data_IF_203360499484
#
_entry.id   IF_203360499484
#
_cell.length_a   1.000
_cell.length_b   1.000
_cell.length_c   1.000
_cell.angle_alpha   90.00
_cell.angle_beta   90.00
_cell.angle_gamma   90.00
#
_symmetry.space_group_name_H-M   'P 1'
#
loop_
_entity.id
_entity.type
_entity.pdbx_description
1 polymer ?
#
# COMPACT_ATOMS: atom_id res chain seq x y z
N UNK A 1 -57.45 22.82 -48.26
CA UNK A 1 -57.82 22.73 -46.92
C UNK A 1 -57.39 21.55 -46.08
N UNK A 2 -56.35 20.86 -45.23
CA UNK A 2 -55.86 20.09 -44.72
C UNK A 2 -54.60 19.62 -44.55
N UNK A 3 -54.12 20.31 -42.98
CA UNK A 3 -52.58 20.20 -42.56
C UNK A 3 -53.18 19.25 -41.42
N UNK A 4 -52.54 18.02 -40.93
CA UNK A 4 -51.70 17.78 -39.82
C UNK A 4 -50.33 16.67 -39.86
N UNK A 5 -49.77 16.51 -38.92
CA UNK A 5 -49.15 17.02 -37.96
C UNK A 5 -47.61 16.60 -37.79
N UNK A 6 -46.60 17.42 -37.91
CA UNK A 6 -45.36 16.94 -37.34
C UNK A 6 -45.10 16.67 -35.89
N UNK A 7 -45.25 15.44 -35.55
CA UNK A 7 -44.70 15.37 -33.80
C UNK A 7 -43.10 15.56 -33.99
N UNK A 8 -42.86 16.28 -33.53
CA UNK A 8 -41.69 16.79 -32.59
C UNK A 8 -41.29 15.68 -31.56
N UNK A 9 -40.50 14.47 -31.40
CA UNK A 9 -39.89 13.82 -30.21
C UNK A 9 -38.85 14.73 -29.72
N UNK A 10 -39.30 15.41 -28.76
CA UNK A 10 -37.88 15.92 -27.69
C UNK A 10 -37.74 14.61 -26.68
N UNK A 11 -36.75 14.24 -27.35
CA UNK A 11 -36.10 13.50 -26.56
C UNK A 11 -35.22 13.54 -25.08
N UNK A 12 -35.96 13.64 -23.85
CA UNK A 12 -35.04 14.35 -22.94
C UNK A 12 -33.67 13.40 -22.59
N UNK A 13 -32.46 14.12 -22.73
CA UNK A 13 -31.11 14.18 -21.75
C UNK A 13 -31.31 14.15 -20.58
N UNK A 14 -31.19 12.64 -19.82
CA UNK A 14 -31.09 12.42 -18.13
C UNK A 14 -29.86 12.76 -18.15
N UNK A 15 -29.17 13.74 -17.72
CA UNK A 15 -27.97 13.78 -17.52
C UNK A 15 -27.85 13.29 -15.91
N UNK A 16 -27.30 11.80 -15.60
CA UNK A 16 -26.95 11.64 -14.52
C UNK A 16 -25.47 12.04 -14.00
N UNK A 17 -25.64 12.95 -13.29
CA UNK A 17 -25.27 13.61 -12.12
C UNK A 17 -24.64 12.79 -11.35
N UNK A 18 -23.47 11.82 -11.11
CA UNK A 18 -23.04 11.11 -10.06
C UNK A 18 -22.10 12.10 -8.75
N UNK A 19 -23.28 12.38 -8.28
CA UNK A 19 -22.32 13.21 -7.06
C UNK A 19 -21.34 12.09 -6.24
N UNK A 20 -20.21 11.66 -6.29
CA UNK A 20 -19.73 10.82 -5.45
C UNK A 20 -20.21 11.87 -3.77
N UNK A 21 -20.78 11.20 -3.97
CA UNK A 21 -20.58 11.35 -1.68
C UNK A 21 -19.62 10.83 -1.92
N UNK A 22 -18.45 11.21 -1.07
CA UNK A 22 -17.04 11.07 -0.53
C UNK A 22 -17.21 10.48 0.76
N UNK A 23 -17.75 9.03 0.84
CA UNK A 23 -18.28 8.57 1.85
C UNK A 23 -17.70 8.46 3.16
N UNK A 24 -17.84 9.07 4.54
CA UNK A 24 -17.47 9.12 5.80
C UNK A 24 -15.53 8.62 5.92
N UNK A 25 -16.05 7.02 5.38
CA UNK A 25 -15.10 6.11 5.62
C UNK A 25 -13.67 7.02 4.62
N UNK A 26 -13.97 7.26 3.14
CA UNK A 26 -12.85 8.07 2.87
C UNK A 26 -11.95 9.41 3.14
N UNK A 27 -12.82 10.11 3.94
CA UNK A 27 -12.56 11.35 4.78
C UNK A 27 -12.06 10.75 5.60
N UNK A 28 -12.10 9.63 6.60
CA UNK A 28 -11.48 9.22 7.62
C UNK A 28 -9.91 8.65 7.04
N UNK A 29 -10.14 7.78 6.18
CA UNK A 29 -9.09 7.04 5.45
C UNK A 29 -7.73 8.36 5.30
N UNK A 30 -8.19 9.31 4.69
CA UNK A 30 -7.38 10.72 3.86
C UNK A 30 -6.66 11.03 5.03
N UNK A 31 -7.56 11.08 6.56
CA UNK A 31 -6.97 11.83 7.95
C UNK A 31 -6.32 10.88 8.35
N UNK A 32 -6.55 9.45 8.71
CA UNK A 32 -4.95 8.58 8.79
C UNK A 32 -3.92 8.52 8.08
N UNK A 33 -4.40 8.32 6.72
CA UNK A 33 -2.97 8.28 5.46
C UNK A 33 -2.15 9.79 6.03
N UNK A 34 -2.82 10.63 6.59
CA UNK A 34 -1.91 11.61 6.85
C UNK A 34 -1.36 12.19 8.30
N UNK A 35 -1.88 11.39 8.65
CA UNK A 35 -1.30 11.08 10.26
C UNK A 35 -2.02 11.85 11.00
N UNK A 36 -3.18 12.17 10.34
CA UNK A 36 -4.04 13.80 11.64
C UNK A 36 -5.33 13.05 11.94
N UNK A 37 -5.15 13.10 13.23
CA UNK A 37 -6.15 12.34 14.30
C UNK A 37 -5.43 11.63 15.48
N UNK A 38 -6.58 11.14 16.19
CA UNK A 38 -6.31 9.66 17.36
C UNK A 38 -6.64 8.34 16.94
N UNK A 39 -6.49 8.06 15.65
CA UNK A 39 -6.87 7.19 14.93
C UNK A 39 -5.69 6.34 14.09
N UNK A 40 -5.24 5.29 14.49
CA UNK A 40 -3.88 4.79 13.48
C UNK A 40 -4.56 4.21 12.21
N UNK A 41 -3.64 3.76 11.70
CA UNK A 41 -3.78 3.18 9.97
C UNK A 41 -3.56 1.67 10.59
N UNK A 42 -4.48 0.84 9.82
CA UNK A 42 -4.63 -1.16 10.39
C UNK A 42 -5.17 -1.32 11.83
N UNK A 43 -5.33 -0.44 12.17
CA UNK A 43 -6.03 -1.12 13.50
C UNK A 43 -7.59 -1.13 13.58
N UNK A 44 -8.16 -1.93 12.49
CA UNK A 44 -9.42 -2.36 12.49
C UNK A 44 -9.80 -3.27 13.37
N UNK A 45 -11.06 -3.45 13.60
CA UNK A 45 -11.61 -4.91 13.76
C UNK A 45 -11.97 -6.27 13.21
N UNK A 46 -11.98 -7.15 13.63
CA UNK A 46 -12.31 -8.46 12.71
C UNK A 46 -13.31 -8.36 11.33
N UNK A 47 -14.37 -7.68 12.12
CA UNK A 47 -15.77 -7.19 11.40
C UNK A 47 -15.33 -6.53 10.30
N UNK A 48 -14.73 -5.63 10.23
CA UNK A 48 -14.08 -4.92 9.09
C UNK A 48 -13.46 -5.32 8.30
N UNK A 49 -12.32 -6.04 8.87
CA UNK A 49 -11.78 -7.16 7.95
C UNK A 49 -12.34 -7.96 7.07
N UNK A 50 -13.46 -8.42 7.44
CA UNK A 50 -14.49 -9.40 6.73
C UNK A 50 -15.18 -8.66 6.12
N UNK A 51 -15.77 -7.74 6.18
CA UNK A 51 -16.41 -7.12 5.60
C UNK A 51 -15.48 -6.74 3.87
N UNK A 52 -14.32 -6.30 4.51
CA UNK A 52 -13.55 -5.61 3.21
C UNK A 52 -12.55 -6.83 2.71
N UNK A 53 -13.14 -8.02 2.83
CA UNK A 53 -12.91 -9.50 2.45
C UNK A 53 -11.59 -10.12 2.41
N UNK A 54 -11.28 -10.06 3.45
CA UNK A 54 -9.91 -10.52 4.30
C UNK A 54 -10.48 -11.55 5.59
N UNK A 55 -9.80 -12.30 5.92
CA UNK A 55 -9.78 -13.72 7.05
C UNK A 55 -9.11 -13.42 7.83
N UNK A 56 -9.56 -12.54 8.95
CA UNK A 56 -8.32 -12.41 10.16
C UNK A 56 -8.03 -13.69 10.86
N UNK A 57 -8.37 -14.64 10.54
CA UNK A 57 -8.27 -15.97 11.26
C UNK A 57 -7.66 -16.77 10.55
N UNK A 58 -7.21 -16.32 9.51
CA UNK A 58 -6.01 -17.25 8.81
C UNK A 58 -5.15 -16.94 9.42
N UNK A 59 -4.02 -18.23 9.51
CA UNK A 59 -3.06 -18.33 10.04
C UNK A 59 -1.88 -17.31 10.05
N UNK A 60 -1.49 -16.37 8.65
CA UNK A 60 -0.68 -15.76 8.30
C UNK A 60 -1.44 -14.07 9.09
N UNK A 61 -2.79 -13.49 9.05
CA UNK A 61 -3.06 -12.71 9.15
C UNK A 61 -3.13 -12.52 10.86
N UNK A 62 -3.75 -13.67 11.51
CA UNK A 62 -3.81 -13.66 12.91
C UNK A 62 -2.45 -13.38 13.88
N UNK A 63 -1.36 -13.31 12.85
CA UNK A 63 0.01 -12.90 13.53
C UNK A 63 -0.14 -11.36 14.18
N UNK A 64 -1.01 -10.27 13.28
CA UNK A 64 -1.42 -8.72 13.94
C UNK A 64 -1.14 -8.78 15.09
N UNK A 65 -1.52 -9.67 15.78
CA UNK A 65 -1.35 -9.38 17.32
C UNK A 65 -0.68 -10.13 17.73
N UNK A 66 -0.57 -11.81 17.92
CA UNK A 66 0.49 -12.75 18.46
C UNK A 66 0.49 -13.80 17.52
N UNK A 67 1.67 -14.33 17.82
CA UNK A 67 1.99 -15.55 17.56
C UNK A 67 1.99 -16.77 18.41
N UNK A 68 1.06 -17.74 17.87
CA UNK A 68 1.11 -19.16 19.32
C UNK A 68 0.66 -18.41 20.80
N UNK A 69 0.09 -17.20 20.99
CA UNK A 69 -0.24 -16.77 22.25
C UNK A 69 1.02 -15.88 22.72
N UNK A 70 2.13 -15.91 22.24
CA UNK A 70 3.02 -14.95 22.28
C UNK A 70 3.24 -13.82 21.89
N UNK A 71 2.97 -12.36 22.60
CA UNK A 71 2.70 -11.24 21.74
C UNK A 71 3.99 -11.31 20.52
N UNK A 72 3.74 -10.74 19.21
CA UNK A 72 4.51 -10.73 18.62
C UNK A 72 5.62 -9.81 18.30
N UNK A 73 6.12 -9.30 19.75
CA UNK A 73 6.64 -8.24 19.94
C UNK A 73 6.43 -6.74 19.52
N UNK A 74 5.07 -6.69 19.48
CA UNK A 74 4.64 -5.55 19.17
C UNK A 74 3.78 -5.17 20.56
N UNK A 75 4.45 -3.33 20.94
CA UNK A 75 3.83 -2.80 22.13
C UNK A 75 2.51 -2.17 21.68
N UNK A 76 1.43 -2.96 22.63
CA UNK A 76 0.27 -2.40 22.02
C UNK A 76 -0.54 -1.97 23.29
N UNK A 77 -1.62 -0.98 23.43
CA UNK A 77 -2.22 -0.52 24.37
C UNK A 77 -3.76 -0.54 24.02
N UNK A 78 -4.34 -0.68 25.30
CA UNK A 78 -5.52 -0.44 24.81
C UNK A 78 -6.48 1.17 25.49
N UNK A 79 -7.03 0.86 24.12
CA UNK A 79 -7.92 2.55 24.10
C UNK A 79 -9.14 2.65 23.89
N UNK A 80 -10.23 3.06 24.47
CA UNK A 80 -11.55 3.38 23.99
C UNK A 80 -11.59 4.10 23.06
N UNK A 81 -12.58 3.50 21.90
CA UNK A 81 -13.21 4.01 20.95
C UNK A 81 -13.86 4.27 20.80
N UNK A 82 -15.20 5.10 19.88
CA UNK A 82 -16.17 5.37 19.61
C UNK A 82 -16.56 4.92 18.00
N UNK A 83 -15.38 4.73 17.34
CA UNK A 83 -15.27 4.10 16.08
C UNK A 83 -15.66 2.52 15.89
N UNK A 84 -17.16 2.35 15.32
CA UNK A 84 -16.98 0.83 15.02
C UNK A 84 -16.58 0.01 14.23
N UNK A 85 -15.91 0.73 13.45
CA UNK A 85 -14.41 -0.59 12.52
C UNK A 85 -13.13 -0.75 12.98
N UNK A 86 -12.87 -0.08 14.19
CA UNK A 86 -11.70 -0.18 15.10
C UNK A 86 -11.66 -1.15 16.36
N UNK A 87 -10.43 -2.02 16.35
CA UNK A 87 -10.24 -2.12 17.65
C UNK A 87 -10.55 -1.37 18.58
N UNK A 88 -10.22 -2.05 19.93
CA UNK A 88 -9.73 -1.55 21.52
C UNK A 88 -8.19 -1.24 21.29
N UNK A 89 -7.83 -2.17 20.76
CA UNK A 89 -6.45 -2.46 20.77
C UNK A 89 -5.17 -1.27 20.10
N UNK A 90 -4.29 -0.95 20.31
CA UNK A 90 -3.52 0.13 19.28
C UNK A 90 -1.79 -0.01 19.16
N UNK A 91 -1.51 -0.61 18.00
CA UNK A 91 -0.13 -0.45 18.15
C UNK A 91 0.88 1.00 18.23
N UNK A 92 1.40 0.30 19.30
CA UNK A 92 2.33 2.05 19.58
C UNK A 92 3.66 2.11 18.78
N UNK A 93 4.33 1.35 18.21
CA UNK A 93 5.58 1.07 17.05
C UNK A 93 5.10 1.85 16.16
N UNK A 94 5.69 2.92 15.61
CA UNK A 94 5.23 3.44 13.81
C UNK A 94 6.65 3.09 13.15
N UNK A 95 6.52 3.22 12.03
CA UNK A 95 7.48 2.86 10.99
C UNK A 95 7.14 3.83 9.73
N UNK A 96 7.79 4.22 9.05
CA UNK A 96 7.51 5.69 8.13
C UNK A 96 8.50 4.89 7.12
N UNK A 97 7.84 5.76 5.50
CA UNK A 97 8.05 5.53 4.29
C UNK A 97 8.00 6.68 3.63
N UNK A 98 7.83 6.63 2.34
CA UNK A 98 7.72 7.57 1.14
C UNK A 98 6.21 7.18 0.75
N UNK A 99 5.48 7.96 0.07
CA UNK A 99 4.42 8.21 -0.41
C UNK A 99 4.89 8.64 -1.85
N UNK A 100 3.74 8.07 -2.93
CA UNK A 100 3.99 8.73 -4.43
C UNK A 100 4.81 9.86 -4.45
N UNK A 101 4.44 11.18 -3.60
CA UNK A 101 5.22 12.66 -4.03
C UNK A 101 6.61 12.50 -3.07
N UNK A 102 6.83 11.62 -2.48
CA UNK A 102 8.37 11.20 -1.71
C UNK A 102 7.63 12.05 0.01
N UNK A 103 6.93 12.17 0.02
CA UNK A 103 6.42 12.87 1.37
C UNK A 103 6.70 11.24 2.43
N UNK A 104 6.85 11.89 3.78
CA UNK A 104 7.14 11.01 4.48
C UNK A 104 5.54 10.47 4.84
N UNK A 105 5.13 8.99 4.74
CA UNK A 105 3.78 8.21 5.44
C UNK A 105 4.48 7.50 6.62
N UNK A 106 3.27 7.17 7.36
CA UNK A 106 3.67 6.52 8.76
C UNK A 106 2.79 6.06 8.72
N UNK A 107 2.77 4.72 9.21
CA UNK A 107 1.89 3.46 9.55
C UNK A 107 2.49 2.26 10.62
N UNK A 108 1.95 2.20 11.33
CA UNK A 108 2.04 1.37 12.41
C UNK A 108 2.88 0.09 12.31
N UNK A 109 4.17 -0.50 13.16
CA UNK A 109 4.82 -1.40 13.33
C UNK A 109 4.24 -2.35 14.32
N UNK A 110 5.03 -3.59 13.69
CA UNK A 110 5.20 -4.36 12.49
C UNK A 110 4.04 -4.61 11.53
N UNK A 111 3.46 -4.27 10.22
CA UNK A 111 2.88 -4.69 9.28
C UNK A 111 2.50 -6.01 9.21
N UNK A 112 1.42 -6.30 8.82
CA UNK A 112 0.88 -7.39 8.87
C UNK A 112 1.06 -8.15 7.39
N UNK A 113 1.90 -9.31 7.50
CA UNK A 113 2.26 -9.92 6.01
C UNK A 113 1.44 -11.08 5.92
N UNK A 114 0.69 -11.33 4.47
CA UNK A 114 -0.23 -12.25 4.59
C UNK A 114 -0.14 -12.87 3.14
N UNK A 115 -0.77 -14.26 3.33
CA UNK A 115 -0.49 -15.11 1.79
C UNK A 115 -2.53 -15.13 0.96
N UNK A 116 -2.18 -15.94 0.21
CA UNK A 116 -3.49 -15.92 -0.60
C UNK A 116 -4.42 -16.49 0.00
N UNK A 117 -4.39 -17.30 0.94
CA UNK A 117 -5.49 -17.82 2.08
C UNK A 117 -6.19 -17.17 2.75
N UNK A 118 -5.51 -15.80 3.19
CA UNK A 118 -5.99 -14.56 3.67
C UNK A 118 -7.27 -14.09 3.28
N UNK A 119 -7.26 -14.08 1.94
CA UNK A 119 -8.60 -13.21 0.92
C UNK A 119 -9.57 -14.56 1.01
N UNK A 120 -10.91 -13.62 1.23
CA UNK A 120 -11.71 -14.85 1.63
C UNK A 120 -12.29 -15.02 0.10
N UNK A 121 -13.50 -16.12 -0.30
CA UNK A 121 -13.82 -16.36 -1.64
C UNK A 121 -15.37 -15.89 -1.71
N UNK A 122 -15.54 -14.47 -1.43
CA UNK A 122 -16.56 -13.86 -1.62
C UNK A 122 -16.19 -12.29 -2.80
N UNK A 123 -17.63 -11.84 -3.53
CA UNK A 123 -17.38 -10.54 -3.86
C UNK A 123 -16.26 -9.45 -3.58
N UNK A 124 -16.78 -9.67 -1.84
CA UNK A 124 -15.52 -8.55 -1.31
C UNK A 124 -13.75 -8.72 -1.28
N UNK A 125 -13.48 -10.53 -1.29
CA UNK A 125 -12.39 -10.71 -1.78
C UNK A 125 -12.13 -10.83 -2.85
N UNK A 126 -12.49 -10.71 -3.94
CA UNK A 126 -12.04 -10.28 -4.56
C UNK A 126 -11.97 -8.82 -5.41
N UNK A 127 -12.78 -8.03 -4.49
CA UNK A 127 -12.43 -6.17 -4.63
C UNK A 127 -11.14 -6.07 -3.85
N UNK A 128 -10.76 -6.86 -3.11
CA UNK A 128 -9.78 -6.91 -2.35
C UNK A 128 -7.73 -7.50 -2.61
N UNK A 129 -8.36 -8.67 -3.23
CA UNK A 129 -7.64 -8.72 -4.28
C UNK A 129 -6.71 -8.01 -5.30
N UNK A 130 -8.00 -7.38 -5.98
CA UNK A 130 -7.67 -6.46 -7.27
C UNK A 130 -7.37 -5.22 -6.45
N UNK A 131 -7.21 -4.72 -5.34
CA UNK A 131 -7.00 -3.72 -4.32
C UNK A 131 -5.51 -3.80 -4.19
N UNK A 132 -5.39 -5.16 -3.81
CA UNK A 132 -3.94 -5.43 -3.60
C UNK A 132 -3.12 -5.53 -4.53
N UNK A 133 -3.22 -4.80 -5.19
CA UNK A 133 -2.43 -4.40 -6.26
C UNK A 133 -1.18 -3.21 -6.21
N UNK A 134 -1.78 -2.34 -5.68
CA UNK A 134 -0.75 -1.16 -5.16
C UNK A 134 0.16 -1.70 -4.80
N UNK A 135 1.16 -1.31 -4.92
CA UNK A 135 2.79 -1.55 -4.41
C UNK A 135 3.63 -0.87 -3.24
N UNK A 136 3.87 -1.77 -2.33
CA UNK A 136 5.07 -1.18 -1.27
C UNK A 136 6.11 -1.63 -2.19
N UNK A 137 6.66 -0.84 -2.04
CA UNK A 137 8.45 -1.10 -2.78
C UNK A 137 9.38 -0.91 -1.81
N UNK A 138 9.94 -2.06 -0.94
CA UNK A 138 10.72 -2.44 -0.69
C UNK A 138 12.37 -2.21 -1.31
N UNK A 139 13.16 -2.33 -0.93
CA UNK A 139 14.68 -1.87 -1.33
C UNK A 139 15.82 -2.40 -0.29
N UNK A 140 15.87 -3.70 -1.05
CA UNK A 140 17.18 -4.66 -0.01
C UNK A 140 17.97 -4.57 -0.64
N UNK A 141 19.18 -5.00 0.69
CA UNK A 141 20.59 -4.95 0.46
C UNK A 141 20.78 -5.90 -0.68
N UNK A 142 22.53 -4.82 -1.36
CA UNK A 142 22.94 -5.81 -2.36
C UNK A 142 23.45 -7.30 -1.80
N UNK A 143 23.86 -7.41 -0.59
CA UNK A 143 24.14 -8.61 -0.30
C UNK A 143 23.47 -9.58 0.41
N UNK A 144 22.01 -8.87 0.76
CA UNK A 144 20.80 -9.70 1.09
C UNK A 144 20.10 -10.50 0.46
N UNK A 145 18.69 -10.93 1.29
CA UNK A 145 17.83 -11.66 0.42
C UNK A 145 17.54 -10.79 -0.20
N UNK A 146 17.36 -10.75 -1.35
CA UNK A 146 16.06 -10.18 -2.28
C UNK A 146 14.90 -9.68 -2.57
N UNK A 147 14.18 -10.71 -1.81
CA UNK A 147 12.81 -10.80 -1.49
C UNK A 147 12.35 -11.15 -0.63
N UNK A 148 13.28 -10.19 1.10
CA UNK A 148 12.95 -10.21 2.26
C UNK A 148 12.94 -8.97 2.71
N UNK A 149 11.67 -8.50 3.52
CA UNK A 149 11.11 -7.25 3.52
C UNK A 149 11.53 -6.86 5.26
N UNK A 150 12.95 -7.89 5.47
CA UNK A 150 13.28 -8.03 7.27
C UNK A 150 14.15 -6.12 7.47
N UNK A 151 13.92 -5.70 8.60
CA UNK A 151 14.61 -4.51 8.70
C UNK A 151 16.50 -4.42 8.22
N UNK A 152 17.00 -5.55 9.29
CA UNK A 152 18.54 -5.87 8.44
C UNK A 152 18.97 -5.47 7.24
N UNK A 153 17.54 -6.11 6.54
CA UNK A 153 17.78 -6.50 4.70
C UNK A 153 17.95 -5.09 4.01
N UNK A 154 17.10 -4.13 4.60
CA UNK A 154 16.43 -2.73 4.20
C UNK A 154 17.84 -1.68 3.78
N UNK A 155 17.74 -1.22 2.73
CA UNK A 155 18.77 -0.38 1.94
C UNK A 155 18.35 1.14 2.47
N UNK A 156 16.70 1.35 2.27
CA UNK A 156 16.17 2.53 2.45
C UNK A 156 14.82 2.22 3.50
N UNK A 157 14.15 3.44 3.12
CA UNK A 157 12.41 3.10 4.07
C UNK A 157 12.25 3.20 2.91
N UNK A 158 10.84 2.02 3.02
CA UNK A 158 9.77 1.60 1.47
C UNK A 158 9.42 2.96 1.13
N UNK A 159 8.56 2.69 -0.48
CA UNK A 159 8.42 3.20 -0.45
C UNK A 159 7.05 2.69 -1.03
N UNK A 160 5.26 3.50 -1.55
CA UNK A 160 4.27 2.85 -1.06
C UNK A 160 3.06 3.79 -2.48
N UNK A 161 2.63 2.58 -3.10
CA UNK A 161 1.99 3.49 -4.44
C UNK A 161 0.68 4.34 -3.90
N UNK A 162 0.69 5.31 -3.58
CA UNK A 162 -0.49 6.37 -2.95
C UNK A 162 -1.40 7.02 -4.26
N UNK A 163 -1.18 6.87 -5.18
CA UNK A 163 -1.65 7.40 -6.65
C UNK A 163 -2.65 7.41 -6.63
N UNK A 164 -3.48 7.95 -8.04
CA UNK A 164 -5.19 8.12 -7.79
C UNK A 164 -5.88 7.25 -7.81
N UNK A 165 -6.59 6.55 -7.50
CA UNK A 165 -7.50 5.27 -6.73
C UNK A 165 -7.18 4.76 -5.79
N UNK A 166 -5.58 5.10 -5.01
CA UNK A 166 -5.32 4.14 -3.80
C UNK A 166 -6.43 4.49 -2.39
N UNK A 167 -6.38 6.16 -2.40
CA UNK A 167 -6.88 7.06 -1.44
C UNK A 167 -8.35 6.65 -1.83
N UNK A 168 -9.61 6.05 -0.65
CA UNK A 168 -11.12 5.66 -0.71
C UNK A 168 -11.57 4.56 -1.06
N UNK A 169 -10.55 3.90 -2.14
CA UNK A 169 -10.71 2.80 -3.05
C UNK A 169 -10.12 1.93 -2.15
N UNK A 170 -8.85 1.72 -1.26
CA UNK A 170 -8.25 0.53 -0.59
C UNK A 170 -8.22 1.45 1.01
N UNK A 171 -9.97 0.44 1.98
CA UNK A 171 -9.69 0.99 3.30
C UNK A 171 -8.87 0.65 3.89
N UNK A 172 -8.56 -1.18 3.84
CA UNK A 172 -7.73 -1.39 4.44
C UNK A 172 -5.79 -1.56 4.61
N UNK A 173 -6.43 -0.94 3.09
CA UNK A 173 -4.41 -0.05 3.15
C UNK A 173 -3.17 -1.51 2.50
N UNK A 174 -4.26 -2.02 1.64
CA UNK A 174 -3.19 -3.62 1.23
C UNK A 174 -2.48 -2.99 0.10
N UNK A 175 -1.38 -3.90 0.08
CA UNK A 175 0.02 -3.90 -1.31
C UNK A 175 0.49 -4.90 -1.41
N UNK A 176 0.99 -4.85 -2.16
CA UNK A 176 1.51 -5.83 -2.74
C UNK A 176 3.04 -5.55 -2.70
N UNK A 177 4.21 -6.78 -1.99
CA UNK A 177 5.20 -6.91 -1.96
C UNK A 177 5.97 -6.75 -3.24
N UNK A 178 6.78 -5.64 -3.67
CA UNK A 178 7.66 -5.39 -4.45
C UNK A 178 8.75 -4.82 -4.39
N UNK A 179 9.96 -5.98 -4.94
CA UNK A 179 11.23 -5.50 -4.04
C UNK A 179 12.06 -4.86 -5.28
N UNK A 180 13.17 -3.69 -4.89
CA UNK A 180 13.95 -2.86 -5.92
C UNK A 180 15.19 -3.54 -5.45
N UNK A 181 15.42 -4.16 -6.90
CA UNK A 181 17.24 -4.42 -6.98
C UNK A 181 17.42 -2.99 -8.61
N UNK A 182 18.97 -2.90 -7.79
CA UNK A 182 19.93 -2.07 -8.89
C UNK A 182 20.55 -2.90 -10.09
N UNK A 183 20.28 -2.91 -11.33
CA UNK A 183 20.94 -3.91 -12.17
C UNK A 183 22.34 -3.28 -12.45
N UNK A 184 23.31 -4.05 -12.93
CA UNK A 184 24.56 -3.80 -13.09
C UNK A 184 25.06 -2.66 -14.49
N UNK A 185 24.00 -2.00 -14.86
CA UNK A 185 23.70 -0.75 -15.66
C UNK A 185 23.30 0.28 -14.78
N UNK A 186 23.07 -0.06 -13.64
CA UNK A 186 22.85 1.73 -13.13
C UNK A 186 23.96 1.81 -12.71
N UNK A 187 25.38 0.94 -12.71
CA UNK A 187 26.84 1.63 -12.13
C UNK A 187 27.57 1.51 -13.35
N UNK A 188 27.14 1.69 -14.48
CA UNK A 188 28.12 1.99 -15.56
C UNK A 188 27.11 3.39 -15.95
N UNK A 189 28.01 3.97 -17.24
CA UNK A 189 27.25 5.25 -17.93
C UNK A 189 26.82 4.21 -19.06
N UNK A 190 25.31 5.12 -19.32
CA UNK A 190 24.89 6.32 -19.07
C UNK A 190 24.01 6.43 -17.50
N UNK A 191 24.17 5.27 -16.83
CA UNK A 191 23.68 5.37 -15.32
C UNK A 191 24.26 6.13 -14.51
N UNK A 192 25.04 5.96 -14.06
CA UNK A 192 25.73 6.43 -13.37
C UNK A 192 25.35 8.46 -13.35
N UNK A 193 25.62 8.60 -14.34
CA UNK A 193 25.20 10.13 -14.37
C UNK A 193 23.58 10.38 -14.85
N UNK A 194 22.87 8.85 -14.68
CA UNK A 194 21.20 9.20 -14.10
C UNK A 194 21.21 9.05 -12.60
N UNK A 195 21.89 8.68 -11.99
CA UNK A 195 21.83 8.66 -10.74
C UNK A 195 22.40 9.66 -9.60
N UNK A 196 23.20 10.22 -10.20
CA UNK A 196 24.29 10.91 -9.82
C UNK A 196 23.42 12.34 -9.19
N UNK A 197 22.59 13.08 -10.01
CA UNK A 197 21.56 13.94 -9.66
C UNK A 197 20.59 13.24 -7.87
N UNK A 198 19.99 11.75 -8.20
CA UNK A 198 19.87 11.23 -6.56
C UNK A 198 20.30 11.13 -5.39
N UNK A 199 21.92 10.93 -5.84
CA UNK A 199 22.66 11.44 -4.72
C UNK A 199 22.86 12.57 -3.89
N UNK A 200 22.99 13.37 -5.01
CA UNK A 200 23.49 14.61 -4.51
C UNK A 200 21.68 15.24 -3.65
N UNK A 201 20.75 14.78 -4.02
CA UNK A 201 19.33 15.52 -3.62
C UNK A 201 18.87 14.62 -2.09
N UNK A 202 19.50 12.80 -2.36
CA UNK A 202 19.01 12.23 -1.62
C UNK A 202 19.72 11.78 -0.63
N UNK A 203 20.75 12.00 -0.65
CA UNK A 203 22.06 11.39 -0.25
C UNK A 203 21.97 9.26 -0.59
N UNK A 204 22.98 8.73 0.23
CA UNK A 204 23.33 7.50 0.17
C UNK A 204 22.80 6.51 0.94
N UNK A 205 22.60 4.93 0.76
CA UNK A 205 23.08 4.05 1.67
C UNK A 205 23.77 3.88 2.08
N UNK A 206 24.09 2.89 2.82
CA UNK A 206 25.63 2.87 3.74
C UNK A 206 26.46 1.45 1.99
N UNK A 207 25.96 0.98 1.38
CA UNK A 207 26.36 0.45 -0.12
C UNK A 207 26.82 1.97 -0.92
N UNK A 208 26.21 2.66 -0.69
CA UNK A 208 26.91 4.18 -1.72
C UNK A 208 25.83 4.74 -3.02
N UNK A 209 24.36 3.58 -3.28
CA UNK A 209 23.38 3.23 -3.62
C UNK A 209 22.55 4.53 -3.50
N UNK A 210 21.68 5.72 -4.70
CA UNK A 210 21.34 6.69 -4.13
C UNK A 210 19.95 6.40 -3.61
N UNK A 211 19.49 7.10 -2.53
CA UNK A 211 18.14 7.27 -1.99
C UNK A 211 16.79 8.08 -3.25
N UNK A 212 15.85 6.96 -3.26
CA UNK A 212 14.90 7.19 -4.41
C UNK A 212 13.75 7.89 -3.22
N UNK A 213 13.71 8.44 -3.51
CA UNK A 213 11.94 8.73 -2.23
C UNK A 213 10.32 9.38 -3.38
N UNK A 214 10.91 9.08 -4.73
CA UNK A 214 9.51 9.45 -5.50
C UNK A 214 8.93 8.37 -6.51
N UNK A 215 7.85 8.67 -6.78
CA UNK A 215 7.36 6.80 -7.82
C UNK A 215 7.51 7.32 -8.91
N UNK A 216 7.51 8.28 -9.22
CA UNK A 216 7.68 8.45 -10.93
C UNK A 216 9.33 8.64 -10.99
N UNK A 217 10.27 8.44 -10.44
CA UNK A 217 11.83 8.84 -10.60
C UNK A 217 12.04 6.97 -10.56
N UNK A 218 11.34 5.95 -9.81
CA UNK A 218 11.45 4.79 -9.81
C UNK A 218 11.27 4.03 -10.84
N UNK A 219 9.62 4.75 -10.85
CA UNK A 219 9.14 3.75 -12.28
C UNK A 219 9.98 4.23 -14.13
N UNK A 220 10.73 5.45 -13.84
CA UNK A 220 11.63 5.80 -14.54
C UNK A 220 12.82 5.07 -14.90
N UNK A 221 13.20 4.89 -13.58
CA UNK A 221 14.74 3.96 -13.63
C UNK A 221 14.33 2.48 -13.90
N UNK A 222 13.50 1.94 -13.74
CA UNK A 222 12.99 0.60 -14.39
C UNK A 222 12.54 0.52 -15.92
N UNK A 223 12.06 1.37 -16.45
CA UNK A 223 12.23 1.46 -17.81
C UNK A 223 13.27 2.08 -18.26
N UNK A 224 14.54 2.66 -17.78
CA UNK A 224 15.91 2.81 -18.34
C UNK A 224 16.43 1.75 -18.05
N UNK A 225 15.88 0.45 -17.26
CA UNK A 225 16.64 -0.64 -16.84
C UNK A 225 17.60 -0.58 -15.86
N UNK A 226 17.52 0.61 -15.05
CA UNK A 226 18.53 0.92 -13.92
C UNK A 226 18.55 -0.11 -12.75
N UNK A 227 16.69 -0.15 -12.65
CA UNK A 227 16.55 -1.14 -11.86
C UNK A 227 15.29 -2.25 -12.17
N UNK A 228 15.29 -3.16 -11.60
CA UNK A 228 13.68 -4.57 -11.77
C UNK A 228 13.24 -4.36 -10.43
N UNK A 229 12.13 -4.79 -10.98
CA UNK A 229 10.80 -5.14 -9.81
C UNK A 229 11.27 -6.73 -9.71
N UNK A 230 11.28 -7.54 -8.77
CA UNK A 230 11.25 -8.60 -8.35
C UNK A 230 9.36 -8.81 -7.84
N UNK A 231 9.00 -9.99 -7.11
CA UNK A 231 8.09 -9.74 -6.60
C UNK A 231 7.65 -11.56 -5.81
N UNK A 232 7.19 -11.54 -4.77
CA UNK A 232 6.94 -12.94 -4.83
C UNK A 232 5.56 -13.37 -5.47
N UNK A 233 6.16 -14.41 -5.64
CA UNK A 233 5.23 -15.17 -6.41
C UNK A 233 3.83 -16.10 -5.63
N UNK A 234 2.91 -15.59 -5.74
CA UNK A 234 1.63 -16.66 -4.94
C UNK A 234 1.72 -17.64 -4.96
N UNK A 235 1.33 -18.65 -3.58
CA UNK A 235 1.74 -19.95 -3.92
C UNK A 235 2.96 -20.59 -3.85
N UNK A 236 4.22 -19.45 -4.55
CA UNK A 236 5.48 -20.15 -4.21
C UNK A 236 5.79 -19.23 -3.40
N UNK A 237 6.42 -18.03 -3.14
CA UNK A 237 7.04 -17.57 -1.83
C UNK A 237 6.11 -17.00 -0.50
N UNK A 238 6.29 -17.49 0.53
CA UNK A 238 5.16 -16.63 1.65
C UNK A 238 4.88 -15.03 1.52
N UNK A 239 3.78 -14.38 1.69
CA UNK A 239 3.52 -13.78 2.36
C UNK A 239 3.79 -12.64 1.47
N UNK A 240 3.29 -12.41 -0.16
CA UNK A 240 3.39 -11.19 -1.41
C UNK A 240 2.83 -10.45 -1.02
N UNK A 241 1.88 -10.48 0.16
CA UNK A 241 1.07 -9.02 0.45
C UNK A 241 1.03 -8.41 2.18
N UNK A 242 0.95 -7.29 2.29
CA UNK A 242 0.72 -6.38 3.67
C UNK A 242 0.20 -5.67 3.86
N UNK A 243 -0.75 -5.30 4.88
CA UNK A 243 -1.36 -4.36 5.59
C UNK A 243 -0.60 -3.63 6.45
#
# INVERSE_FOLDING_TARGET
MNQPRWISRTGAAVAFAFLLAVAPQVQAQLQINRGQGTHQAHDFNDTFYIQNGLDPTSPDFNRRFEVDGVPNGVQTVFTETDDPTRSTSRVLPVNCGYDAAGQPLCYPGPPVFFGEGSFQDTPAGEIARELAKFRAFIFPKVTGNPLSPAPPNRRQDNMFETTKGYVGANPLGLWRLVFVSFTPTAFVEPGLSRLAPLHIQNGTDTDGTPVIKRLHVLLELEAEGLVEFNVRIPGVNPEPWVV
#
